data_IF_548538145154
#
_entry.id   IF_548538145154
#
_cell.length_a   1.000
_cell.length_b   1.000
_cell.length_c   1.000
_cell.angle_alpha   90.00
_cell.angle_beta   90.00
_cell.angle_gamma   90.00
#
_symmetry.space_group_name_H-M   'P 1'
#
loop_
_entity.id
_entity.type
_entity.pdbx_description
1 polymer ?
#
# COMPACT_ATOMS: atom_id res chain seq x y z
N UNK A 1 -13.72 -7.35 5.05
CA UNK A 1 -13.54 -7.00 3.61
C UNK A 1 -12.31 -5.74 3.10
N UNK A 2 -12.10 -5.09 3.72
CA UNK A 2 -10.62 -4.64 3.59
C UNK A 2 -9.66 -5.58 3.53
N UNK A 3 -9.34 -6.96 4.24
CA UNK A 3 -8.05 -7.75 3.75
C UNK A 3 -8.65 -8.54 2.55
N UNK A 4 -9.53 -8.19 1.98
CA UNK A 4 -10.26 -9.43 1.15
C UNK A 4 -9.86 -8.28 -0.32
N UNK A 5 -10.23 -7.20 -0.30
CA UNK A 5 -9.54 -6.28 -1.18
C UNK A 5 -7.96 -6.04 -1.56
N UNK A 6 -7.79 -5.83 -0.82
CA UNK A 6 -6.28 -6.09 -0.50
C UNK A 6 -5.27 -7.30 -0.97
N UNK A 7 -5.88 -8.23 -0.54
CA UNK A 7 -5.09 -9.20 -0.89
C UNK A 7 -5.12 -9.74 -2.42
N UNK A 8 -4.13 -10.25 -2.63
CA UNK A 8 -4.05 -10.87 -4.28
C UNK A 8 -4.21 -12.10 -4.22
N UNK A 9 -4.25 -13.42 -2.92
CA UNK A 9 -4.75 -14.91 -2.96
C UNK A 9 -5.45 -14.12 -1.60
N UNK A 10 -6.20 -15.51 -1.91
CA UNK A 10 -6.76 -15.28 -0.13
C UNK A 10 -6.86 -17.35 0.57
N UNK A 11 -6.27 -16.81 1.86
CA UNK A 11 -6.18 -18.31 2.37
C UNK A 11 -7.32 -18.58 3.82
N UNK A 12 -8.46 -19.06 3.13
CA UNK A 12 -9.57 -19.41 4.19
C UNK A 12 -9.12 -20.43 5.06
N UNK A 13 -9.15 -20.18 6.35
CA UNK A 13 -8.41 -21.16 6.74
C UNK A 13 -10.02 -21.78 8.11
N UNK A 14 -10.50 -23.12 7.90
CA UNK A 14 -11.40 -23.57 8.94
C UNK A 14 -10.81 -24.93 9.82
N UNK A 15 -11.78 -25.52 10.25
CA UNK A 15 -11.43 -26.06 11.63
C UNK A 15 -11.63 -27.81 11.07
N UNK A 16 -10.91 -28.97 10.87
CA UNK A 16 -11.08 -30.17 10.12
C UNK A 16 -12.24 -31.02 11.88
N UNK A 17 -11.64 -30.56 12.82
CA UNK A 17 -12.36 -31.04 14.17
C UNK A 17 -13.51 -30.70 14.08
N UNK A 18 -14.12 -29.49 13.94
CA UNK A 18 -15.06 -28.78 13.88
C UNK A 18 -16.23 -28.78 13.15
N UNK A 19 -15.82 -29.24 12.02
CA UNK A 19 -16.62 -29.52 10.69
C UNK A 19 -16.72 -27.61 10.10
N UNK A 20 -17.61 -28.05 9.40
CA UNK A 20 -18.35 -26.66 8.55
C UNK A 20 -19.36 -26.16 9.48
N UNK A 21 -19.26 -24.27 10.12
CA UNK A 21 -19.92 -24.02 11.34
C UNK A 21 -20.89 -23.01 10.08
N UNK A 22 -21.75 -22.23 10.99
CA UNK A 22 -21.92 -21.51 10.35
C UNK A 22 -21.62 -20.10 10.02
N UNK A 23 -20.63 -19.56 10.71
CA UNK A 23 -19.53 -18.73 10.56
C UNK A 23 -18.78 -19.18 9.64
N UNK A 24 -18.10 -20.29 9.49
CA UNK A 24 -17.71 -20.40 7.79
C UNK A 24 -18.91 -20.43 6.43
N UNK A 25 -19.65 -20.88 6.96
CA UNK A 25 -20.77 -20.60 5.41
C UNK A 25 -20.80 -18.99 5.21
N UNK A 26 -20.89 -18.23 6.75
CA UNK A 26 -21.27 -17.07 6.05
C UNK A 26 -19.84 -16.40 5.33
N UNK A 27 -19.06 -17.01 5.99
CA UNK A 27 -17.69 -15.92 5.28
C UNK A 27 -17.45 -16.88 3.93
N UNK A 28 -17.20 -17.81 3.48
CA UNK A 28 -17.55 -18.82 2.24
C UNK A 28 -18.40 -17.87 1.35
N UNK A 29 -20.24 -17.39 1.36
CA UNK A 29 -20.79 -16.47 0.43
C UNK A 29 -20.57 -14.78 0.41
N UNK A 30 -19.09 -14.49 1.79
CA UNK A 30 -18.91 -13.15 1.40
C UNK A 30 -17.71 -13.63 0.39
N UNK A 31 -16.57 -14.94 0.27
CA UNK A 31 -15.98 -14.61 -0.56
C UNK A 31 -16.24 -15.14 -2.19
N UNK A 32 -17.44 -15.55 -1.99
CA UNK A 32 -17.87 -15.82 -3.57
C UNK A 32 -18.15 -14.48 -4.40
N UNK A 33 -18.31 -13.58 -3.41
CA UNK A 33 -18.28 -11.86 -4.60
C UNK A 33 -17.11 -11.63 -4.43
N UNK A 34 -15.93 -12.08 -4.36
CA UNK A 34 -14.65 -12.04 -4.85
C UNK A 34 -14.20 -12.34 -5.79
N UNK A 35 -13.38 -11.60 -7.12
CA UNK A 35 -12.87 -12.64 -7.82
C UNK A 35 -11.85 -12.81 -7.90
N UNK A 36 -11.16 -13.24 -6.56
CA UNK A 36 -9.79 -13.10 -6.21
C UNK A 36 -9.60 -14.82 -6.03
N UNK A 37 -8.32 -15.72 -6.34
CA UNK A 37 -8.47 -16.84 -6.11
C UNK A 37 -8.16 -16.98 -4.47
N UNK A 38 -8.92 -18.46 -4.09
CA UNK A 38 -9.23 -18.36 -2.87
C UNK A 38 -8.95 -19.63 -2.54
N UNK A 39 -8.09 -20.06 -1.61
CA UNK A 39 -7.70 -21.63 -1.12
C UNK A 39 -8.11 -21.51 -0.07
N UNK A 40 -8.83 -23.28 0.07
CA UNK A 40 -9.46 -23.46 1.31
C UNK A 40 -8.66 -24.71 2.03
N UNK A 41 -7.93 -23.75 3.27
CA UNK A 41 -7.12 -24.54 3.92
C UNK A 41 -8.04 -25.44 5.47
N UNK A 42 -7.89 -26.28 5.68
CA UNK A 42 -8.60 -26.97 6.48
C UNK A 42 -7.71 -27.82 7.18
N UNK A 43 -7.93 -26.40 8.38
CA UNK A 43 -6.87 -27.11 9.45
C UNK A 43 -7.00 -28.14 10.65
N UNK A 44 -5.98 -28.02 11.87
CA UNK A 44 -5.88 -29.29 12.99
C UNK A 44 -6.36 -31.03 12.25
N UNK A 45 -6.05 -31.11 10.67
CA UNK A 45 -6.20 -32.23 10.15
C UNK A 45 -4.99 -33.54 10.49
N UNK A 46 -4.79 -33.76 11.92
CA UNK A 46 -3.58 -34.52 12.47
C UNK A 46 -2.91 -35.26 12.52
N UNK A 47 -4.35 -36.54 11.81
CA UNK A 47 -4.09 -37.81 11.45
C UNK A 47 -4.57 -38.35 9.82
N UNK A 48 -4.13 -39.34 9.56
CA UNK A 48 -4.45 -40.08 8.20
C UNK A 48 -5.95 -40.15 8.06
N UNK A 49 -6.38 -40.54 8.97
CA UNK A 49 -7.94 -41.20 9.25
C UNK A 49 -8.51 -39.74 8.94
N UNK A 50 -8.46 -38.40 9.55
CA UNK A 50 -9.42 -37.46 9.23
C UNK A 50 -8.92 -36.35 7.86
N UNK A 51 -8.49 -37.11 6.97
CA UNK A 51 -8.00 -36.98 5.57
C UNK A 51 -9.26 -37.02 4.69
N UNK A 52 -10.38 -37.96 4.91
CA UNK A 52 -11.71 -38.33 4.38
C UNK A 52 -12.41 -37.48 4.56
N UNK A 53 -12.82 -37.03 5.67
CA UNK A 53 -13.60 -35.55 6.44
C UNK A 53 -13.11 -34.30 6.08
N UNK A 54 -12.49 -33.83 4.90
CA UNK A 54 -12.25 -32.98 4.10
C UNK A 54 -12.52 -32.87 3.27
N UNK A 55 -13.17 -34.21 2.58
CA UNK A 55 -14.61 -33.87 1.65
C UNK A 55 -15.58 -33.35 1.93
N UNK A 56 -16.19 -33.45 2.85
CA UNK A 56 -17.11 -32.47 3.44
C UNK A 56 -17.35 -31.06 3.47
N UNK A 57 -15.76 -30.28 3.22
CA UNK A 57 -15.74 -28.67 2.99
C UNK A 57 -15.60 -28.55 1.70
N UNK A 58 -15.77 -29.24 0.53
CA UNK A 58 -16.32 -28.81 -1.09
C UNK A 58 -18.15 -28.44 -0.78
N UNK A 59 -18.66 -28.70 0.52
CA UNK A 59 -20.12 -27.69 0.16
C UNK A 59 -19.22 -26.90 0.29
N UNK A 60 -18.76 -25.79 1.05
CA UNK A 60 -18.20 -24.43 0.80
C UNK A 60 -18.55 -24.07 -0.41
N UNK A 61 -18.02 -24.71 -1.27
CA UNK A 61 -17.97 -24.48 -3.00
C UNK A 61 -16.89 -23.39 -3.54
N UNK A 62 -15.93 -23.30 -2.14
CA UNK A 62 -14.69 -22.29 -2.45
C UNK A 62 -13.31 -23.12 -3.32
N UNK A 63 -13.81 -24.52 -4.20
CA UNK A 63 -12.47 -25.18 -4.75
C UNK A 63 -12.08 -26.28 -4.17
N UNK A 64 -10.65 -26.80 -4.41
CA UNK A 64 -10.25 -27.87 -3.32
C UNK A 64 -9.94 -27.84 -1.89
N UNK A 65 -10.43 -28.65 -1.03
CA UNK A 65 -9.59 -28.18 0.27
C UNK A 65 -8.37 -28.95 0.84
N UNK A 66 -7.64 -27.96 1.14
CA UNK A 66 -6.04 -28.74 1.25
C UNK A 66 -5.96 -29.03 2.84
N UNK A 67 -5.99 -30.27 3.25
CA UNK A 67 -5.41 -30.39 4.40
C UNK A 67 -4.58 -30.25 4.73
N UNK A 68 -4.76 -29.77 6.50
CA UNK A 68 -2.98 -29.06 7.06
C UNK A 68 -3.40 -29.33 8.49
N UNK A 69 -1.99 -29.47 8.74
CA UNK A 69 -2.05 -29.45 10.57
C UNK A 69 -0.94 -28.57 10.85
N UNK A 70 -0.95 -27.33 11.53
CA UNK A 70 -0.27 -26.05 11.51
C UNK A 70 0.84 -26.67 12.86
N UNK A 71 0.23 -27.56 13.14
CA UNK A 71 0.90 -27.85 15.01
C UNK A 71 2.21 -28.81 14.85
N UNK A 72 1.46 -29.68 13.43
CA UNK A 72 3.05 -30.65 12.91
C UNK A 72 3.86 -30.40 11.50
N UNK A 73 3.04 -29.50 10.83
CA UNK A 73 3.87 -28.86 9.96
C UNK A 73 3.05 -29.70 8.68
N UNK A 74 2.38 -30.64 8.62
CA UNK A 74 1.87 -31.34 7.65
C UNK A 74 0.97 -30.75 6.72
N UNK A 75 1.23 -30.35 5.09
CA UNK A 75 0.14 -30.08 4.27
C UNK A 75 0.50 -28.49 4.09
N UNK A 76 1.63 -28.06 4.83
CA UNK A 76 1.96 -26.25 5.03
C UNK A 76 2.75 -26.35 3.56
N UNK A 77 3.10 -27.36 2.84
CA UNK A 77 4.08 -27.00 1.33
C UNK A 77 2.97 -26.99 0.41
N UNK A 78 2.15 -27.97 0.43
CA UNK A 78 1.03 -27.90 -0.77
C UNK A 78 -0.11 -26.27 -0.78
N UNK A 79 -0.25 -25.49 0.72
CA UNK A 79 -0.72 -24.30 0.67
C UNK A 79 0.32 -23.67 0.09
N UNK A 80 1.48 -23.43 0.40
CA UNK A 80 2.71 -22.28 -0.24
C UNK A 80 2.79 -22.77 -1.47
N UNK A 81 2.65 -23.96 -2.39
CA UNK A 81 2.69 -24.09 -3.71
C UNK A 81 1.40 -23.18 -4.15
N UNK A 82 0.40 -23.56 -3.93
CA UNK A 82 -1.17 -23.27 -4.49
C UNK A 82 -1.09 -21.72 -3.99
N UNK A 83 -0.67 -21.03 -3.12
CA UNK A 83 -0.34 -19.27 -3.25
C UNK A 83 0.31 -19.31 -4.31
N UNK A 84 1.85 -19.53 -4.43
CA UNK A 84 2.46 -19.27 -5.26
C UNK A 84 1.89 -19.42 -6.95
N UNK A 85 1.36 -20.32 -7.18
CA UNK A 85 0.53 -20.56 -8.44
C UNK A 85 -0.56 -19.43 -8.82
N UNK A 86 -0.93 -19.45 -8.13
CA UNK A 86 -2.30 -18.22 -7.89
C UNK A 86 -2.02 -16.88 -7.01
N UNK A 87 -0.66 -16.30 -6.90
CA UNK A 87 -0.09 -15.07 -7.33
C UNK A 87 -0.18 -14.79 -8.83
N UNK A 88 -0.12 -13.23 -8.97
CA UNK A 88 0.00 -12.72 -10.58
C UNK A 88 0.98 -12.71 -10.75
N UNK A 89 1.46 -13.44 -11.62
CA UNK A 89 2.93 -13.16 -12.49
C UNK A 89 3.94 -11.69 -12.39
N UNK A 90 3.82 -11.10 -11.95
CA UNK A 90 4.51 -10.10 -12.10
C UNK A 90 5.91 -9.99 -13.14
N UNK A 91 5.42 -10.32 -14.15
CA UNK A 91 6.45 -10.66 -15.79
C UNK A 91 6.24 -9.17 -15.98
N UNK A 92 5.73 -7.84 -15.92
CA UNK A 92 6.50 -6.88 -16.62
C UNK A 92 7.74 -6.78 -15.97
N UNK A 93 8.75 -6.82 -16.83
CA UNK A 93 10.36 -7.08 -16.66
C UNK A 93 10.17 -5.04 -16.33
N UNK A 94 10.32 -4.50 -15.08
CA UNK A 94 10.48 -3.53 -13.96
C UNK A 94 12.34 -3.12 -14.85
N UNK A 95 11.92 -1.75 -15.51
CA UNK A 95 13.03 -1.41 -15.71
C UNK A 95 13.75 -1.24 -14.84
N UNK A 96 15.11 -1.68 -14.46
CA UNK A 96 15.62 -1.42 -13.23
C UNK A 96 15.99 0.16 -12.70
N UNK A 97 16.18 0.65 -13.60
CA UNK A 97 16.87 2.09 -13.57
C UNK A 97 15.54 3.32 -13.48
N UNK A 98 14.27 2.58 -13.46
CA UNK A 98 13.02 3.13 -12.84
C UNK A 98 12.66 3.31 -11.52
N UNK A 99 12.32 4.78 -11.54
CA UNK A 99 12.67 5.45 -10.08
C UNK A 99 11.21 5.36 -9.61
N UNK A 100 10.92 4.94 -8.40
CA UNK A 100 9.63 4.48 -7.99
C UNK A 100 9.49 5.51 -6.37
N UNK A 101 8.61 6.20 -6.81
CA UNK A 101 8.39 7.26 -5.62
C UNK A 101 6.82 7.62 -5.15
N UNK A 102 6.80 7.97 -4.06
CA UNK A 102 5.17 8.27 -3.56
C UNK A 102 4.79 9.37 -2.81
N UNK A 103 3.94 9.94 -2.39
CA UNK A 103 3.46 11.56 -1.56
C UNK A 103 3.11 10.69 -0.64
N UNK A 104 3.58 11.33 0.55
CA UNK A 104 3.05 11.21 2.40
C UNK A 104 2.71 12.37 2.58
N UNK A 105 1.72 12.37 3.62
CA UNK A 105 1.62 13.53 4.44
C UNK A 105 0.29 13.65 4.73
N UNK A 106 0.07 14.66 5.75
CA UNK A 106 -1.58 14.78 6.33
C UNK A 106 -2.55 15.13 4.86
N UNK A 107 -4.10 14.71 5.48
CA UNK A 107 -4.81 15.04 4.28
C UNK A 107 -5.34 15.90 4.14
N UNK A 108 -5.11 17.15 2.99
CA UNK A 108 -5.68 18.64 2.45
C UNK A 108 -4.08 19.26 2.50
N UNK A 109 -2.85 18.57 2.40
CA UNK A 109 -1.58 19.10 2.82
C UNK A 109 -1.04 19.52 1.08
N UNK A 110 -1.86 18.99 -0.14
CA UNK A 110 -2.19 19.72 -1.33
C UNK A 110 -1.39 18.39 -2.14
N UNK A 111 -0.97 17.36 -1.44
CA UNK A 111 -0.42 15.99 -2.56
C UNK A 111 -1.14 15.66 -3.68
N UNK A 112 -2.56 16.18 -4.37
CA UNK A 112 -3.02 15.86 -5.07
C UNK A 112 -2.84 17.18 -6.55
N UNK A 113 -2.78 18.16 -5.69
CA UNK A 113 -2.54 19.26 -6.18
C UNK A 113 -1.06 18.95 -7.05
N UNK A 114 -0.31 18.65 -6.29
CA UNK A 114 0.75 18.42 -6.39
C UNK A 114 1.23 17.62 -7.67
N UNK A 115 0.68 16.21 -7.34
CA UNK A 115 0.90 15.19 -8.33
C UNK A 115 0.30 16.12 -10.03
N UNK A 116 -1.24 16.83 -10.09
CA UNK A 116 -1.81 17.09 -11.06
C UNK A 116 -0.74 18.20 -11.74
N UNK A 117 0.14 18.80 -10.90
CA UNK A 117 1.25 19.80 -11.62
C UNK A 117 2.19 19.71 -12.16
N UNK A 118 3.19 17.75 -11.24
CA UNK A 118 3.78 17.40 -11.84
C UNK A 118 3.34 16.52 -13.26
N UNK A 119 2.12 15.92 -13.62
CA UNK A 119 1.70 15.28 -14.33
C UNK A 119 0.39 16.49 -15.43
N UNK A 120 0.51 17.72 -15.42
CA UNK A 120 0.20 18.55 -16.06
C UNK A 120 1.00 19.48 -17.26
N UNK A 121 2.45 19.39 -16.60
CA UNK A 121 3.19 19.55 -17.55
C UNK A 121 4.11 19.57 -18.72
N UNK A 122 3.66 20.51 -19.68
CA UNK A 122 3.92 19.83 -20.94
C UNK A 122 5.01 18.67 -21.08
N UNK A 123 5.89 18.88 -20.53
CA UNK A 123 7.05 18.05 -20.77
C UNK A 123 7.11 16.63 -20.16
N UNK A 124 6.14 15.87 -19.59
CA UNK A 124 5.68 14.59 -19.02
C UNK A 124 4.81 13.81 -19.74
N UNK A 125 5.47 12.84 -20.47
CA UNK A 125 4.28 11.84 -20.77
C UNK A 125 3.83 11.14 -20.03
N UNK A 126 2.84 10.88 -19.61
CA UNK A 126 1.99 10.27 -18.19
C UNK A 126 1.50 9.06 -19.05
N UNK A 127 1.69 7.69 -19.47
CA UNK A 127 0.95 6.09 -18.80
C UNK A 127 0.42 5.87 -17.72
N UNK A 128 -1.35 5.96 -17.60
CA UNK A 128 -1.31 4.99 -16.74
C UNK A 128 -1.31 3.29 -16.48
N UNK A 129 -0.66 2.95 -15.62
CA UNK A 129 -0.35 1.60 -15.77
C UNK A 129 -1.31 0.63 -14.50
N UNK A 130 -2.05 0.12 -15.06
CA UNK A 130 -2.85 -0.78 -14.81
C UNK A 130 -2.29 -1.74 -13.35
N UNK A 131 -1.68 -1.22 -12.55
CA UNK A 131 -1.21 -2.07 -11.63
C UNK A 131 -1.95 -3.58 -11.26
N UNK A 132 -1.49 -4.71 -10.82
CA UNK A 132 -1.94 -5.78 -10.77
C UNK A 132 -2.91 -5.99 -9.44
N UNK A 133 -2.73 -4.74 -8.51
CA UNK A 133 -4.01 -4.47 -7.50
C UNK A 133 -5.00 -3.70 -8.28
N UNK A 134 -6.14 -3.80 -7.99
CA UNK A 134 -7.26 -3.40 -8.11
C UNK A 134 -7.33 -2.21 -7.96
N UNK A 135 -7.14 -1.66 -6.91
CA UNK A 135 -7.25 0.08 -6.29
C UNK A 135 -6.04 0.57 -6.60
N UNK A 136 -4.33 0.16 -6.59
CA UNK A 136 -3.88 0.91 -6.52
C UNK A 136 -3.46 1.30 -7.99
N UNK A 137 -3.92 2.71 -8.51
CA UNK A 137 -3.30 2.62 -9.98
C UNK A 137 -1.98 3.96 -9.93
N UNK A 138 -1.14 3.16 -10.35
CA UNK A 138 0.34 3.71 -10.16
C UNK A 138 0.25 4.27 -11.69
N UNK A 139 1.05 5.83 -11.61
CA UNK A 139 1.35 6.49 -12.86
C UNK A 139 2.97 6.06 -13.57
N UNK A 140 3.11 5.99 -14.32
CA UNK A 140 4.41 5.91 -14.87
C UNK A 140 4.27 7.18 -15.95
N UNK A 141 5.50 8.02 -15.95
CA UNK A 141 6.04 9.03 -16.70
C UNK A 141 7.23 8.93 -17.01
N UNK A 142 7.48 9.77 -18.06
CA UNK A 142 9.29 9.70 -18.40
C UNK A 142 9.46 11.86 -18.35
N UNK A 143 10.80 12.49 -18.16
CA UNK A 143 11.03 13.62 -17.93
C UNK A 143 11.47 14.39 -19.41
N UNK A 144 12.27 15.17 -19.69
CA UNK A 144 13.05 15.59 -20.79
C UNK A 144 14.01 15.07 -20.94
N UNK A 145 14.78 14.59 -19.92
CA UNK A 145 15.99 13.64 -19.66
C UNK A 145 15.90 12.32 -21.02
N UNK A 146 14.83 12.12 -20.25
CA UNK A 146 14.24 10.11 -20.55
C UNK A 146 14.92 9.49 -19.36
N UNK A 147 14.28 10.11 -18.43
CA UNK A 147 14.38 9.05 -16.80
C UNK A 147 13.09 8.83 -17.06
N UNK A 148 13.12 7.64 -16.76
CA UNK A 148 11.58 6.66 -16.25
C UNK A 148 11.14 7.30 -14.81
N UNK A 149 9.94 7.34 -14.14
CA UNK A 149 9.78 7.69 -13.13
C UNK A 149 7.76 6.48 -12.94
N UNK A 150 8.18 6.09 -12.18
CA UNK A 150 6.90 5.80 -11.12
C UNK A 150 5.99 6.18 -10.12
N UNK A 151 4.90 6.58 -9.66
CA UNK A 151 4.35 7.41 -8.97
C UNK A 151 3.65 6.28 -8.11
N UNK A 152 3.84 5.82 -7.19
CA UNK A 152 3.10 4.80 -6.25
C UNK A 152 1.45 5.18 -5.80
N UNK A 153 0.66 4.48 -6.24
CA UNK A 153 -0.68 4.96 -5.25
C UNK A 153 -1.44 6.10 -5.81
N UNK A 154 -1.59 6.31 -6.93
CA UNK A 154 -1.97 7.57 -7.42
C UNK A 154 -3.61 7.54 -7.44
N UNK A 155 -4.21 6.79 -7.76
CA UNK A 155 -5.47 6.34 -7.64
C UNK A 155 -6.36 6.48 -6.10
N UNK A 156 -6.23 7.15 -5.11
CA UNK A 156 -6.20 7.49 -3.78
C UNK A 156 -6.47 8.77 -3.27
N UNK A 157 -5.32 9.45 -3.99
CA UNK A 157 -5.13 11.02 -4.12
C UNK A 157 -6.33 11.46 -5.64
N UNK A 158 -6.19 10.56 -6.75
CA UNK A 158 -7.63 11.59 -7.52
C UNK A 158 -8.90 11.29 -7.13
N UNK A 159 -8.92 10.60 -6.24
CA UNK A 159 -10.59 10.09 -5.60
C UNK A 159 -10.93 11.58 -4.84
N UNK A 160 -10.12 11.87 -4.08
CA UNK A 160 -10.24 12.32 -2.54
C UNK A 160 -11.35 13.16 -3.04
N UNK A 161 -11.87 13.46 -4.08
CA UNK A 161 -13.20 14.77 -3.95
C UNK A 161 -14.54 14.47 -3.49
N UNK A 162 -14.96 12.83 -3.07
CA UNK A 162 -16.00 12.40 -2.89
C UNK A 162 -15.54 12.12 -1.24
N UNK A 163 -16.24 12.64 0.04
CA UNK A 163 -16.19 12.19 1.06
C UNK A 163 -15.91 10.60 1.66
N UNK A 164 -14.75 10.25 1.91
CA UNK A 164 -14.74 8.76 3.10
C UNK A 164 -14.11 9.64 3.94
N UNK A 165 -14.73 9.35 5.23
CA UNK A 165 -14.45 9.55 6.19
C UNK A 165 -13.41 8.60 7.08
N UNK A 166 -12.10 8.46 6.27
CA UNK A 166 -11.08 7.46 6.18
C UNK A 166 -10.58 7.96 7.79
N UNK A 167 -11.12 6.84 8.71
CA UNK A 167 -10.58 7.23 10.37
C UNK A 167 -8.94 7.29 9.81
N UNK A 168 -8.07 7.70 10.57
CA UNK A 168 -6.50 7.79 10.64
C UNK A 168 -5.64 6.77 10.71
N UNK A 169 -6.21 5.50 11.15
CA UNK A 169 -5.34 4.20 10.90
C UNK A 169 -5.69 4.15 9.66
N UNK A 170 -6.43 4.11 8.75
CA UNK A 170 -6.45 3.76 7.52
C UNK A 170 -5.57 4.75 6.23
N UNK A 171 -5.44 5.85 6.54
CA UNK A 171 -4.65 6.78 6.07
C UNK A 171 -3.07 6.38 6.41
N UNK A 172 -2.83 5.89 7.56
CA UNK A 172 -1.60 5.60 7.97
C UNK A 172 -1.23 4.18 7.52
N UNK A 173 -2.29 3.12 6.78
CA UNK A 173 -1.70 1.68 6.61
C UNK A 173 -1.59 2.44 5.27
N UNK A 174 -2.19 2.91 4.68
CA UNK A 174 -2.49 3.64 2.78
C UNK A 174 -0.90 3.76 2.78
N UNK A 175 0.15 4.80 3.90
CA UNK A 175 1.18 5.52 3.78
C UNK A 175 2.46 4.76 3.76
N UNK A 176 2.30 3.98 4.34
CA UNK A 176 2.97 2.51 4.32
C UNK A 176 3.07 1.83 3.59
N UNK A 177 2.26 1.24 2.86
CA UNK A 177 2.24 0.36 1.59
C UNK A 177 3.16 1.45 0.65
N UNK A 178 2.27 2.25 0.44
CA UNK A 178 3.06 3.45 -0.55
C UNK A 178 4.56 3.92 -0.56
N UNK A 179 4.99 3.34 1.07
CA UNK A 179 6.37 3.56 1.50
C UNK A 179 7.22 2.44 1.05
N UNK A 180 6.28 1.25 1.86
CA UNK A 180 7.31 -0.24 0.89
C UNK A 180 7.23 -0.29 -0.08
N UNK A 181 6.39 0.18 -1.22
CA UNK A 181 6.44 0.17 -2.84
C UNK A 181 7.57 1.31 -3.73
N UNK A 182 8.26 2.49 -2.56
CA UNK A 182 8.95 3.23 -3.22
C UNK A 182 10.48 2.92 -3.07
N UNK A 183 10.90 3.91 -3.83
CA UNK A 183 12.56 3.84 -3.44
C UNK A 183 12.66 5.07 -3.33
N UNK A 184 12.16 6.62 -3.23
CA UNK A 184 12.12 7.67 -2.52
C UNK A 184 10.67 7.68 -2.41
N UNK A 185 10.53 8.80 -0.96
CA UNK A 185 9.42 9.33 -0.46
C UNK A 185 9.23 10.76 -0.52
N UNK A 186 8.56 11.66 -1.37
CA UNK A 186 7.67 12.71 -1.14
C UNK A 186 7.33 13.35 0.21
N UNK A 187 7.82 13.78 1.36
CA UNK A 187 6.76 13.76 2.57
C UNK A 187 6.33 15.55 2.59
N UNK A 188 4.94 15.73 2.24
CA UNK A 188 4.44 16.68 1.93
C UNK A 188 4.34 17.57 3.08
N UNK A 189 4.57 18.60 3.76
CA UNK A 189 4.15 19.59 4.69
C UNK A 189 3.34 20.55 4.19
N UNK A 190 2.29 20.92 5.18
CA UNK A 190 1.47 22.95 4.85
C UNK A 190 2.29 23.53 5.61
N UNK A 191 2.61 24.68 4.66
CA UNK A 191 3.34 25.68 4.75
C UNK A 191 2.79 26.04 6.54
N UNK A 192 1.68 26.55 6.14
CA UNK A 192 0.67 27.35 7.22
C UNK A 192 0.05 26.57 8.71
N UNK A 193 -0.02 24.98 8.21
CA UNK A 193 -0.27 24.39 9.53
C UNK A 193 1.18 23.63 10.42
N UNK A 194 2.45 24.17 9.62
CA UNK A 194 3.57 23.44 10.41
C UNK A 194 3.62 22.04 10.40
N UNK A 195 4.59 21.35 10.90
CA UNK A 195 4.62 20.26 11.35
C UNK A 195 3.95 19.78 12.50
N UNK A 196 3.46 18.06 12.43
CA UNK A 196 2.37 17.91 13.79
C UNK A 196 3.09 16.65 13.68
N UNK A 197 1.97 16.06 14.90
CA UNK A 197 2.77 14.46 15.39
C UNK A 197 2.83 13.48 14.04
N UNK A 198 1.46 13.54 13.32
CA UNK A 198 1.07 12.77 12.15
C UNK A 198 2.32 12.78 11.38
N UNK A 199 2.91 14.28 11.26
CA UNK A 199 3.86 14.09 9.65
C UNK A 199 5.56 13.16 10.11
N UNK A 200 5.46 13.52 11.93
CA UNK A 200 7.03 12.75 12.16
C UNK A 200 6.41 11.53 12.36
N UNK A 201 5.29 10.79 12.74
CA UNK A 201 5.51 9.03 12.39
C UNK A 201 5.51 9.04 10.97
N UNK A 202 4.75 9.60 10.21
CA UNK A 202 5.16 8.78 8.79
C UNK A 202 6.60 8.70 8.40
N UNK A 203 6.81 10.00 8.30
CA UNK A 203 8.21 10.12 7.84
C UNK A 203 9.39 9.25 9.19
N UNK A 204 9.27 8.75 10.33
CA UNK A 204 9.55 7.75 10.85
C UNK A 204 9.92 6.68 9.62
N UNK A 205 8.30 6.06 9.78
CA UNK A 205 7.80 5.15 8.95
C UNK A 205 9.17 4.69 7.29
N UNK A 206 8.73 5.90 7.06
CA UNK A 206 10.18 6.17 5.82
C UNK A 206 11.54 5.66 5.92
N UNK A 207 11.44 6.29 7.33
CA UNK A 207 13.02 6.11 7.34
C UNK A 207 13.33 4.54 8.06
N UNK A 208 12.30 4.44 8.31
CA UNK A 208 13.00 2.73 9.48
C UNK A 208 13.12 1.86 8.16
N UNK A 209 12.12 2.28 6.93
CA UNK A 209 12.11 1.57 5.76
C UNK A 209 13.18 1.77 4.40
N UNK A 210 14.27 2.16 5.01
CA UNK A 210 15.16 2.89 4.79
C UNK A 210 14.91 3.25 3.12
N UNK A 211 13.98 4.57 3.13
CA UNK A 211 13.60 5.36 1.82
C UNK A 211 14.32 6.31 1.95
N UNK A 212 15.02 6.68 0.35
CA UNK A 212 15.01 7.93 -0.09
C UNK A 212 13.74 9.11 0.62
N UNK A 213 14.18 10.53 1.22
CA UNK A 213 12.91 10.86 1.72
C UNK A 213 13.46 12.61 1.14
N UNK A 214 12.30 13.30 0.56
CA UNK A 214 12.35 14.79 0.05
C UNK A 214 11.50 15.27 1.36
N UNK A 215 11.66 16.61 1.31
CA UNK A 215 10.96 17.26 2.22
C UNK A 215 10.30 18.66 1.27
N UNK A 216 8.89 18.46 1.30
CA UNK A 216 8.46 19.15 0.45
C UNK A 216 7.29 20.43 1.24
N UNK A 217 7.92 21.27 1.43
CA UNK A 217 6.69 22.48 2.10
C UNK A 217 6.05 22.71 1.46
N UNK A 218 4.89 22.95 0.72
CA UNK A 218 3.78 22.72 0.02
C UNK A 218 3.07 23.86 0.67
N UNK A 219 2.52 24.60 -0.47
CA UNK A 219 1.73 26.28 0.02
C UNK A 219 2.29 27.29 0.47
N UNK A 220 3.56 27.08 0.11
CA UNK A 220 4.33 28.34 -0.18
C UNK A 220 3.79 29.71 -0.21
N UNK A 221 3.23 29.85 -0.97
CA UNK A 221 2.49 31.48 -1.18
C UNK A 221 1.86 31.59 -0.03
N UNK A 222 1.05 31.30 0.49
CA UNK A 222 -0.21 31.64 1.15
C UNK A 222 0.64 32.21 2.70
N UNK A 223 2.17 32.20 3.08
CA UNK A 223 2.85 32.73 4.21
C UNK A 223 3.24 34.34 3.84
N UNK A 224 3.29 35.13 4.66
CA UNK A 224 3.15 35.86 5.06
C UNK A 224 5.26 35.82 4.99
N UNK A 225 5.91 36.05 4.41
CA UNK A 225 7.42 36.08 4.10
C UNK A 225 8.35 37.08 4.42
N UNK A 226 9.16 37.05 5.36
CA UNK A 226 10.26 38.06 5.15
C UNK A 226 11.73 37.29 4.74
N UNK A 227 12.78 38.38 5.38
CA UNK A 227 13.75 37.44 4.71
C UNK A 227 14.76 35.96 5.29
N UNK A 228 13.80 35.95 6.32
CA UNK A 228 14.04 34.89 7.62
C UNK A 228 12.98 33.74 7.38
N UNK A 229 12.08 34.15 7.04
CA UNK A 229 11.12 32.78 6.93
C UNK A 229 11.23 30.97 5.93
N UNK A 230 12.30 31.66 5.50
CA UNK A 230 12.77 29.93 4.75
C UNK A 230 13.86 29.63 6.05
N UNK A 231 14.73 30.57 6.18
CA UNK A 231 15.70 29.87 6.78
C UNK A 231 15.06 29.33 8.55
N UNK A 232 14.35 30.10 9.13
CA UNK A 232 13.12 29.33 10.08
C UNK A 232 12.81 28.42 9.78
N UNK A 233 11.80 28.27 8.66
CA UNK A 233 11.71 26.74 8.40
C UNK A 233 12.18 25.46 8.10
N UNK A 234 13.43 25.74 7.44
CA UNK A 234 14.74 24.64 7.61
C UNK A 234 15.21 24.47 9.01
N UNK A 235 15.57 25.11 9.40
CA UNK A 235 16.02 25.36 11.48
C UNK A 235 15.09 24.38 11.77
N UNK A 236 13.35 24.80 11.57
CA UNK A 236 12.76 23.83 12.31
C UNK A 236 12.30 22.61 11.89
N UNK A 237 12.76 22.23 10.47
CA UNK A 237 12.68 20.96 10.05
C UNK A 237 13.78 19.93 10.27
N UNK A 238 14.61 20.69 10.87
CA UNK A 238 16.19 19.87 11.08
C UNK A 238 16.32 19.38 12.42
N UNK A 239 15.47 20.52 13.36
CA UNK A 239 15.02 20.56 15.06
C UNK A 239 14.04 19.18 15.22
N UNK A 240 12.73 19.30 14.27
CA UNK A 240 11.96 17.81 14.71
C UNK A 240 11.84 16.93 14.35
N UNK A 241 12.81 16.83 12.67
CA UNK A 241 13.23 15.81 11.88
C UNK A 241 15.08 15.73 11.94
N UNK A 242 15.39 15.34 13.07
CA UNK A 242 16.84 15.09 13.35
C UNK A 242 17.32 13.67 12.70
N UNK A 243 16.60 12.91 12.30
CA UNK A 243 16.97 11.73 11.99
C UNK A 243 16.65 11.84 10.42
N UNK A 244 16.67 12.97 9.58
CA UNK A 244 15.96 13.12 8.34
C UNK A 244 17.20 14.47 7.83
N UNK A 245 18.98 14.67 8.47
CA UNK A 245 19.44 15.74 8.32
C UNK A 245 19.90 15.67 7.17
N UNK A 246 19.81 14.42 6.64
CA UNK A 246 20.22 14.02 5.02
C UNK A 246 19.42 14.55 4.29
N UNK A 247 17.91 14.51 4.65
CA UNK A 247 17.56 15.37 3.71
C UNK A 247 16.86 16.34 2.93
N UNK A 248 16.55 16.55 1.54
CA UNK A 248 16.59 17.53 0.88
C UNK A 248 15.38 18.17 1.04
N UNK A 249 15.20 19.79 1.26
CA UNK A 249 14.06 20.04 1.82
C UNK A 249 13.53 21.46 0.29
N UNK A 250 12.57 21.05 -0.42
CA UNK A 250 12.34 21.90 -1.53
C UNK A 250 10.71 23.08 -0.58
N UNK A 251 11.27 23.66 -1.47
CA UNK A 251 9.53 24.92 -1.30
C UNK A 251 8.60 24.90 -2.23
N UNK A 252 7.14 24.58 -2.29
CA UNK A 252 6.94 24.78 -3.71
C UNK A 252 5.43 25.79 -3.22
N UNK A 253 4.33 26.33 -4.43
CA UNK A 253 3.22 26.56 -4.40
C UNK A 253 2.32 26.17 -5.47
#
# INVERSE_FOLDING_TARGET
EIAMDEADVIVFVVSGKEGITDADEYVARMLYKTHKPIILAVNKVDNPEMRSEIFDFYALGLGDPYPVSSVHGIGTGDILDAIVENLPNEEAAENPDMIKFSLIGRPNVGKSSLINAILGEDRVIASPVAGTTRDAIDTVFTDDEGQEFTMIDTAGMRKSGKVYENTEKYSVMRAMRAIDRSDVVLMVLNAEEGIREYDKRIAGFAHEAGKGIVIVVNKWDTLEKDNKTMQNWEADIRDQFQYLSYAPIVFVS
#
